data_IF_081706858633
#
_entry.id   IF_081706858633
#
_cell.length_a   1.000
_cell.length_b   1.000
_cell.length_c   1.000
_cell.angle_alpha   90.00
_cell.angle_beta   90.00
_cell.angle_gamma   90.00
#
_symmetry.space_group_name_H-M   'P 1'
#
loop_
_entity.id
_entity.type
_entity.pdbx_description
1 polymer ?
#
# COMPACT_ATOMS: atom_id res chain seq x y z
N UNK A 1 -6.29 -26.01 9.34
CA UNK A 1 -5.37 -25.52 8.31
C UNK A 1 -5.77 -24.78 7.18
N UNK A 2 -7.21 -24.57 7.26
CA UNK A 2 -8.07 -23.13 6.67
C UNK A 2 -7.38 -21.89 6.09
N UNK A 3 -6.90 -21.47 7.53
CA UNK A 3 -5.89 -20.24 7.86
C UNK A 3 -5.05 -19.97 7.13
N UNK A 4 -3.89 -20.97 6.91
CA UNK A 4 -2.49 -20.98 6.66
C UNK A 4 -2.77 -20.57 4.52
N UNK A 5 -3.53 -20.99 3.94
CA UNK A 5 -3.25 -20.53 2.11
C UNK A 5 -3.61 -18.79 2.23
N UNK A 6 -4.74 -18.07 2.66
CA UNK A 6 -4.89 -17.38 2.65
C UNK A 6 -3.90 -16.25 3.47
N UNK A 7 -2.99 -16.63 4.25
CA UNK A 7 -2.37 -15.84 4.96
C UNK A 7 -0.65 -15.84 4.31
N UNK A 8 -0.45 -17.22 3.66
CA UNK A 8 0.50 -17.24 2.80
C UNK A 8 0.59 -16.77 1.44
N UNK A 9 -0.76 -16.82 0.57
CA UNK A 9 -0.48 -16.16 -0.36
C UNK A 9 -0.48 -14.33 -0.28
N UNK A 10 -1.34 -14.18 0.90
CA UNK A 10 -0.87 -12.43 1.08
C UNK A 10 0.43 -12.31 1.57
N UNK A 11 1.22 -12.58 1.81
CA UNK A 11 2.77 -13.16 2.70
C UNK A 11 3.57 -13.17 0.98
N UNK A 12 3.21 -13.49 0.40
CA UNK A 12 3.75 -13.82 -1.21
C UNK A 12 3.48 -12.77 -2.32
N UNK A 13 2.36 -12.32 -2.05
CA UNK A 13 1.58 -11.12 -2.46
C UNK A 13 2.39 -10.27 -2.86
N UNK A 14 2.08 -10.13 -1.17
CA UNK A 14 2.91 -8.92 -0.49
C UNK A 14 4.23 -8.72 -1.35
N UNK A 15 4.93 -9.81 -0.76
CA UNK A 15 6.62 -9.47 -1.18
C UNK A 15 6.54 -9.51 -2.16
N UNK A 16 6.25 -10.04 -3.40
CA UNK A 16 6.49 -10.03 -5.01
C UNK A 16 5.90 -9.04 -4.81
N UNK A 17 4.71 -8.11 -4.68
CA UNK A 17 4.79 -6.57 -5.43
C UNK A 17 5.31 -5.72 -4.99
N UNK A 18 5.96 -5.88 -3.88
CA UNK A 18 6.92 -4.65 -3.42
C UNK A 18 7.95 -5.07 -4.34
N UNK A 19 8.41 -6.11 -4.51
CA UNK A 19 10.07 -6.95 -4.90
C UNK A 19 9.83 -6.22 -6.50
N UNK A 20 8.30 -6.41 -7.63
CA UNK A 20 8.04 -6.31 -9.02
C UNK A 20 8.17 -4.70 -8.70
N UNK A 21 7.52 -3.95 -8.34
CA UNK A 21 7.28 -2.45 -7.59
C UNK A 21 8.60 -1.48 -7.45
N UNK A 22 9.75 -2.32 -7.27
CA UNK A 22 10.97 -1.84 -7.42
C UNK A 22 11.53 -2.32 -8.42
N UNK A 23 11.35 -3.10 -8.55
CA UNK A 23 11.92 -3.84 -10.30
C UNK A 23 11.62 -2.85 -11.32
N UNK A 24 10.29 -2.45 -11.35
CA UNK A 24 9.86 -1.67 -12.02
C UNK A 24 9.51 -0.02 -12.33
N UNK A 25 10.28 0.03 -10.96
CA UNK A 25 10.63 1.31 -10.74
C UNK A 25 12.25 1.94 -11.40
N UNK A 26 13.29 0.74 -11.55
CA UNK A 26 14.40 0.97 -12.15
C UNK A 26 14.82 0.85 -13.17
N UNK A 27 13.62 0.56 -14.00
CA UNK A 27 13.59 0.29 -15.54
C UNK A 27 13.75 1.55 -16.09
N UNK A 28 14.42 1.60 -17.66
CA UNK A 28 14.84 3.14 -17.99
C UNK A 28 13.05 3.99 -18.27
N UNK A 29 13.42 5.38 -18.37
CA UNK A 29 11.90 6.12 -18.72
C UNK A 29 11.14 5.86 -19.84
N UNK A 30 12.13 4.96 -21.20
CA UNK A 30 11.34 4.93 -22.06
C UNK A 30 10.07 3.63 -21.99
N UNK A 31 10.30 2.41 -20.94
CA UNK A 31 9.68 1.79 -20.38
C UNK A 31 7.96 2.24 -19.84
N UNK A 32 8.35 3.07 -19.10
CA UNK A 32 7.24 4.14 -17.91
C UNK A 32 5.86 4.04 -18.65
N UNK A 33 6.26 4.51 -19.66
CA UNK A 33 4.71 4.44 -20.42
C UNK A 33 3.89 3.54 -20.86
N UNK A 34 4.82 2.21 -21.53
CA UNK A 34 4.81 1.10 -21.48
C UNK A 34 3.83 0.65 -20.22
N UNK A 35 4.95 0.54 -19.02
CA UNK A 35 4.20 0.28 -18.10
C UNK A 35 2.75 0.94 -17.46
N UNK A 36 2.97 1.87 -17.32
CA UNK A 36 1.58 2.87 -17.23
C UNK A 36 0.45 2.59 -18.01
N UNK A 37 0.70 1.92 -19.20
CA UNK A 37 -0.54 1.44 -20.30
C UNK A 37 -1.27 0.38 -19.58
N UNK A 38 -0.01 -0.67 -19.53
CA UNK A 38 -0.66 -2.09 -19.22
C UNK A 38 -0.94 -2.03 -17.70
N UNK A 39 -0.31 -1.17 -16.75
CA UNK A 39 -1.23 -0.86 -15.54
C UNK A 39 -2.99 -0.38 -15.48
N UNK A 40 -2.87 0.08 -16.60
CA UNK A 40 -4.24 0.39 -16.77
C UNK A 40 -5.46 -0.22 -16.96
N UNK A 41 -4.67 -1.06 -17.88
CA UNK A 41 -5.36 -2.16 -18.44
C UNK A 41 -5.53 -2.96 -17.43
N UNK A 42 -4.78 -3.11 -16.52
CA UNK A 42 -4.95 -4.10 -15.15
C UNK A 42 -6.11 -3.37 -14.04
N UNK A 43 -5.87 -2.04 -14.08
CA UNK A 43 -6.89 -1.36 -13.68
C UNK A 43 -8.41 -1.74 -14.03
N UNK A 44 -8.92 -1.82 -15.30
CA UNK A 44 -10.42 -2.06 -15.90
C UNK A 44 -10.35 -3.55 -15.17
N UNK A 45 -9.34 -4.60 -15.60
CA UNK A 45 -9.83 -6.04 -15.59
C UNK A 45 -10.13 -6.25 -13.85
N UNK A 46 -9.67 -5.57 -13.09
CA UNK A 46 -9.45 -5.49 -11.74
C UNK A 46 -10.45 -5.15 -11.02
N UNK A 47 -11.19 -3.85 -11.42
CA UNK A 47 -12.82 -2.72 -11.09
C UNK A 47 -13.56 -4.30 -11.70
N UNK A 48 -13.60 -4.78 -12.94
CA UNK A 48 -14.52 -5.88 -13.45
C UNK A 48 -14.12 -7.35 -12.33
N UNK A 49 -13.13 -7.48 -11.92
CA UNK A 49 -12.92 -8.54 -10.62
C UNK A 49 -13.41 -8.21 -9.47
N UNK A 50 -13.53 -6.54 -9.18
CA UNK A 50 -14.12 -6.54 -8.07
C UNK A 50 -15.46 -6.72 -8.14
N UNK A 51 -16.19 -6.36 -9.16
CA UNK A 51 -17.99 -6.35 -9.50
C UNK A 51 -18.00 -8.16 -9.78
N UNK A 52 -17.51 -8.25 -10.52
CA UNK A 52 -18.02 -10.43 -10.45
C UNK A 52 -17.81 -10.76 -9.02
N UNK A 53 -17.07 -10.61 -7.93
CA UNK A 53 -16.40 -11.17 -6.55
C UNK A 53 -17.40 -10.60 -5.99
N UNK A 54 -18.26 -9.29 -6.10
CA UNK A 54 -19.13 -8.76 -5.10
C UNK A 54 -20.16 -9.80 -4.81
N UNK A 55 -20.63 -10.10 -6.03
CA UNK A 55 -21.73 -11.33 -5.26
C UNK A 55 -21.48 -12.54 -5.00
N UNK A 56 -19.84 -12.71 -5.21
CA UNK A 56 -19.70 -14.18 -4.92
C UNK A 56 -19.30 -14.86 -3.34
N UNK A 57 -20.33 -15.50 -2.40
CA UNK A 57 -19.83 -15.69 -1.47
C UNK A 57 -18.82 -16.82 -1.24
N UNK A 58 -18.21 -17.60 -1.99
CA UNK A 58 -17.72 -18.90 -2.05
C UNK A 58 -16.01 -18.18 -2.21
N UNK A 59 -15.11 -18.88 -1.50
CA UNK A 59 -13.72 -18.70 -1.15
C UNK A 59 -12.64 -18.41 -2.41
N UNK A 60 -13.36 -19.13 -3.81
CA UNK A 60 -12.91 -18.39 -4.82
C UNK A 60 -13.15 -17.11 -5.10
N UNK A 61 -14.31 -16.62 -4.46
CA UNK A 61 -14.23 -14.72 -4.48
C UNK A 61 -13.74 -13.97 -3.21
N UNK A 62 -13.45 -14.74 -2.34
CA UNK A 62 -12.30 -14.45 -1.28
C UNK A 62 -11.20 -14.10 -2.13
N UNK A 63 -10.57 -15.03 -2.78
CA UNK A 63 -9.55 -14.84 -3.45
C UNK A 63 -9.12 -13.60 -4.42
N UNK A 64 -10.32 -14.11 -5.16
CA UNK A 64 -10.48 -12.83 -6.47
C UNK A 64 -10.88 -11.40 -5.98
N UNK A 65 -11.52 -11.33 -4.86
CA UNK A 65 -11.87 -9.82 -4.07
C UNK A 65 -10.55 -9.21 -4.02
N UNK A 66 -9.54 -10.21 -2.91
CA UNK A 66 -8.41 -9.59 -2.35
C UNK A 66 -7.73 -9.38 -3.21
N UNK A 67 -7.09 -10.09 -4.33
CA UNK A 67 -6.01 -9.92 -5.80
C UNK A 67 -6.79 -8.57 -6.56
N UNK A 68 -8.11 -8.38 -6.97
CA UNK A 68 -8.85 -7.23 -7.91
C UNK A 68 -8.41 -6.74 -6.94
N UNK A 69 -8.59 -6.15 -5.54
CA UNK A 69 -8.45 -5.26 -4.45
C UNK A 69 -6.14 -4.63 -4.39
N UNK A 70 -6.19 -5.90 -4.36
CA UNK A 70 -4.31 -5.08 -4.55
C UNK A 70 -3.93 -4.98 -5.90
N UNK A 71 -4.38 -5.46 -7.16
CA UNK A 71 -4.33 -4.97 -8.41
C UNK A 71 -5.00 -3.29 -8.58
N UNK A 72 -5.82 -3.19 -8.22
CA UNK A 72 -6.05 -1.79 -8.00
C UNK A 72 -5.24 -0.66 -7.03
N UNK A 73 -4.82 -1.59 -6.40
CA UNK A 73 -3.73 -0.23 -5.46
C UNK A 73 -2.07 -0.37 -6.37
N UNK A 74 -1.94 -1.85 -6.67
CA UNK A 74 -0.84 -1.49 -7.55
C UNK A 74 -0.55 -1.08 -8.64
N UNK A 75 -1.64 -0.37 -9.30
CA UNK A 75 -1.59 0.56 -10.15
C UNK A 75 -1.27 2.05 -9.59
N UNK A 76 -2.18 2.51 -8.31
CA UNK A 76 -1.72 3.73 -7.41
C UNK A 76 -0.25 3.81 -7.53
N UNK A 77 0.24 2.74 -6.46
CA UNK A 77 1.64 2.57 -6.66
C UNK A 77 2.82 2.54 -7.47
N UNK A 78 2.09 2.36 -8.26
CA UNK A 78 3.31 2.61 -10.06
C UNK A 78 2.90 4.08 -10.43
N UNK A 79 1.63 4.52 -10.33
CA UNK A 79 1.34 5.25 -10.94
C UNK A 79 2.01 6.52 -10.26
N UNK A 80 2.40 6.49 -8.72
CA UNK A 80 3.28 7.74 -7.99
C UNK A 80 5.00 7.55 -8.23
N UNK A 81 5.26 6.00 -8.23
CA UNK A 81 6.49 5.87 -8.15
C UNK A 81 7.16 6.52 -9.48
N UNK A 82 6.19 6.02 -10.71
CA UNK A 82 6.42 6.73 -11.85
C UNK A 82 6.39 8.28 -12.22
N UNK A 83 6.27 8.62 -10.98
CA UNK A 83 5.16 10.20 -11.90
C UNK A 83 4.81 10.58 -11.91
N UNK A 84 3.73 9.81 -12.75
CA UNK A 84 2.65 10.73 -13.60
C UNK A 84 1.55 10.86 -12.41
N UNK A 85 1.11 10.20 -11.12
CA UNK A 85 0.09 10.89 -10.16
C UNK A 85 0.91 11.49 -9.05
N UNK A 86 1.75 12.22 -9.62
CA UNK A 86 2.59 13.29 -8.06
C UNK A 86 2.00 14.32 -8.56
N UNK A 87 1.63 14.89 -7.08
CA UNK A 87 0.92 16.52 -7.20
C UNK A 87 1.64 17.47 -8.16
N UNK A 88 0.75 18.65 -8.00
CA UNK A 88 1.16 19.99 -8.81
C UNK A 88 2.22 20.58 -8.74
N UNK A 89 3.09 20.11 -7.43
CA UNK A 89 4.31 20.35 -7.04
C UNK A 89 5.34 19.38 -6.68
N UNK A 90 5.98 19.61 -8.19
CA UNK A 90 7.61 18.78 -8.04
C UNK A 90 8.80 19.38 -7.71
N UNK A 91 8.56 20.29 -6.84
CA UNK A 91 9.78 21.18 -6.46
C UNK A 91 10.21 21.00 -4.96
N UNK A 92 11.45 20.76 -5.21
CA UNK A 92 11.82 20.71 -3.54
C UNK A 92 11.36 21.90 -2.38
N UNK A 93 11.16 21.07 -1.22
CA UNK A 93 10.70 22.43 -0.39
C UNK A 93 11.66 23.82 0.02
N UNK A 94 10.76 24.61 -0.03
CA UNK A 94 11.28 26.00 0.57
C UNK A 94 12.24 26.25 1.46
N UNK A 95 13.56 26.63 1.84
CA UNK A 95 14.03 26.88 3.25
C UNK A 95 13.23 27.54 4.34
N UNK A 96 12.78 28.26 3.81
CA UNK A 96 11.74 29.16 4.37
C UNK A 96 9.98 28.24 5.07
N UNK A 97 9.89 26.98 4.70
CA UNK A 97 9.02 26.54 5.11
C UNK A 97 8.72 25.76 6.29
N UNK A 98 8.42 26.36 7.12
CA UNK A 98 8.29 25.79 8.45
C UNK A 98 6.55 24.92 8.84
N UNK A 99 6.53 24.24 9.97
CA UNK A 99 5.02 23.94 10.12
C UNK A 99 4.26 23.55 9.92
N UNK A 100 3.08 24.02 9.43
CA UNK A 100 2.02 23.81 8.79
C UNK A 100 2.21 24.48 7.64
N UNK A 101 2.75 25.43 6.63
CA UNK A 101 3.18 25.63 5.56
C UNK A 101 4.05 24.54 4.49
N UNK A 102 4.64 23.74 5.51
CA UNK A 102 5.33 22.44 5.31
C UNK A 102 4.33 21.61 4.90
N UNK A 103 3.70 20.67 5.44
CA UNK A 103 2.68 20.16 5.55
C UNK A 103 2.00 20.24 4.21
N UNK A 104 1.34 21.72 4.06
CA UNK A 104 0.78 21.90 3.08
C UNK A 104 1.19 21.80 2.05
N UNK A 105 2.58 21.94 1.76
CA UNK A 105 3.46 21.99 0.58
C UNK A 105 3.51 20.21 0.29
N UNK A 106 3.93 19.64 1.31
CA UNK A 106 3.92 18.17 1.32
C UNK A 106 2.71 17.42 0.70
N UNK A 107 1.42 17.68 1.27
CA UNK A 107 0.21 17.48 1.27
C UNK A 107 0.00 18.01 -0.61
N UNK A 108 0.43 19.15 -1.38
CA UNK A 108 0.18 19.18 -2.39
C UNK A 108 1.33 19.00 -3.91
N UNK A 109 2.67 18.36 -3.10
CA UNK A 109 2.69 17.49 -3.77
C UNK A 109 2.07 16.11 -4.02
N UNK A 110 1.63 15.44 -2.93
CA UNK A 110 0.87 14.05 -3.41
C UNK A 110 -0.48 14.62 -3.59
N UNK A 111 -1.07 15.04 -3.74
CA UNK A 111 -2.50 15.67 -4.13
C UNK A 111 -3.29 14.28 -4.88
N UNK A 112 -2.53 14.62 -6.27
CA UNK A 112 -3.34 14.05 -7.09
C UNK A 112 -3.39 12.12 -6.79
N UNK A 113 -2.27 11.94 -5.93
CA UNK A 113 -2.93 10.34 -5.72
C UNK A 113 -3.36 10.24 -4.92
N UNK A 114 -3.63 11.45 -3.45
CA UNK A 114 -4.77 11.08 -2.74
C UNK A 114 -5.92 10.73 -3.45
N UNK A 115 -6.40 12.27 -4.38
CA UNK A 115 -7.73 12.02 -5.20
C UNK A 115 -7.78 11.03 -5.88
N UNK A 116 -7.08 10.33 -6.60
CA UNK A 116 -7.11 9.76 -6.99
C UNK A 116 -7.22 8.28 -6.35
N UNK A 117 -6.54 7.84 -5.06
CA UNK A 117 -6.75 7.22 -3.67
C UNK A 117 -8.86 7.40 -3.72
N UNK A 118 -9.12 8.51 -3.34
CA UNK A 118 -10.52 8.65 -3.31
C UNK A 118 -11.28 7.87 -3.89
N UNK A 119 -10.82 8.57 -5.42
CA UNK A 119 -12.08 7.93 -6.90
C UNK A 119 -11.98 6.21 -6.31
N UNK A 120 -10.57 5.86 -6.35
CA UNK A 120 -10.65 4.19 -6.84
C UNK A 120 -11.03 3.59 -5.05
N UNK A 121 -11.23 4.55 -4.28
CA UNK A 121 -12.16 4.06 -3.13
C UNK A 121 -13.53 3.94 -3.34
N UNK A 122 -13.72 4.87 -3.29
CA UNK A 122 -15.68 5.31 -4.07
C UNK A 122 -15.85 4.53 -4.72
N UNK A 123 -14.89 3.97 -5.96
CA UNK A 123 -15.75 3.06 -6.70
C UNK A 123 -15.76 1.87 -6.61
N UNK A 124 -14.72 1.03 -5.50
CA UNK A 124 -14.20 -0.01 -4.95
C UNK A 124 -15.99 0.16 -4.41
N UNK A 125 -16.03 0.97 -3.32
CA UNK A 125 -17.28 0.96 -2.63
C UNK A 125 -18.89 0.96 -2.73
N UNK A 126 -18.63 2.03 -4.44
CA UNK A 126 -20.10 1.75 -4.92
C UNK A 126 -20.49 0.84 -5.67
N UNK A 127 -18.76 -0.40 -5.93
CA UNK A 127 -19.21 -1.86 -7.11
C UNK A 127 -19.43 -2.75 -5.72
N UNK A 128 -18.81 -2.61 -4.78
CA UNK A 128 -19.70 -3.85 -3.27
C UNK A 128 -20.46 -2.82 -2.44
N UNK A 129 -21.44 -1.84 -2.78
CA UNK A 129 -22.38 -1.59 -1.91
C UNK A 129 -23.61 -2.51 -2.83
N UNK A 130 -24.33 -2.40 -1.08
CA UNK A 130 -25.40 -3.53 -1.12
C UNK A 130 -25.05 -5.02 -1.33
N UNK A 131 -23.52 -5.59 -1.49
CA UNK A 131 -23.09 -6.43 -1.94
C UNK A 131 -22.87 -7.62 -0.55
N UNK A 132 -22.83 -9.04 -0.86
CA UNK A 132 -22.26 -9.75 0.54
C UNK A 132 -20.88 -10.11 0.61
N UNK A 133 -20.23 -9.45 -0.68
CA UNK A 133 -19.10 -9.98 -0.26
C UNK A 133 -17.90 -8.49 -0.50
N UNK A 134 -17.64 -8.10 0.86
CA UNK A 134 -17.06 -6.50 1.69
C UNK A 134 -15.81 -6.84 1.77
N UNK A 135 -14.66 -7.55 0.90
CA UNK A 135 -13.45 -8.40 0.98
C UNK A 135 -12.85 -7.05 0.38
N UNK A 136 -13.05 -6.61 -0.69
CA UNK A 136 -12.33 -5.80 -1.64
C UNK A 136 -12.41 -4.41 -0.89
N UNK A 137 -13.50 -3.89 -0.62
CA UNK A 137 -13.74 -2.75 0.32
C UNK A 137 -12.83 -2.31 1.52
N UNK A 138 -13.02 -3.43 2.52
CA UNK A 138 -11.86 -3.59 3.54
C UNK A 138 -10.39 -3.92 3.22
N UNK A 139 -9.89 -4.44 2.02
CA UNK A 139 -8.69 -4.70 1.65
C UNK A 139 -8.03 -3.44 0.83
N UNK A 140 -8.90 -2.90 0.35
CA UNK A 140 -8.46 -1.38 -0.18
C UNK A 140 -8.83 -0.21 0.92
N UNK A 141 -9.49 -0.18 1.91
CA UNK A 141 -9.42 0.32 3.30
C UNK A 141 -8.23 0.22 4.19
N UNK A 142 -8.33 -1.20 4.64
CA UNK A 142 -6.70 -0.69 5.32
C UNK A 142 -5.37 -1.23 4.50
N UNK A 143 -5.35 -1.27 3.13
CA UNK A 143 -3.90 -0.67 2.40
C UNK A 143 -4.05 0.95 2.41
N UNK A 144 -5.37 1.53 2.60
CA UNK A 144 -5.26 3.32 2.23
C UNK A 144 -4.95 3.76 3.75
N UNK A 145 -5.64 3.25 4.96
CA UNK A 145 -5.52 3.61 6.19
C UNK A 145 -3.88 3.20 6.58
N UNK A 146 -3.24 2.41 6.18
CA UNK A 146 -2.13 1.89 6.15
C UNK A 146 -1.32 2.66 5.89
N UNK A 147 -1.46 3.24 4.21
CA UNK A 147 -0.25 4.23 3.70
C UNK A 147 -1.02 5.79 4.72
N UNK A 148 -2.03 6.48 4.72
CA UNK A 148 -2.19 7.35 5.58
C UNK A 148 -1.16 7.27 6.70
N UNK A 149 -1.12 6.18 7.88
CA UNK A 149 -0.38 5.96 8.87
C UNK A 149 0.82 6.13 8.75
N UNK A 150 1.89 5.21 7.75
CA UNK A 150 2.82 5.57 7.03
C UNK A 150 3.20 6.78 6.49
N UNK A 151 2.65 7.47 5.85
CA UNK A 151 2.82 8.97 5.56
C UNK A 151 3.19 10.13 7.10
N UNK A 152 1.89 9.59 7.35
CA UNK A 152 1.76 11.00 8.77
C UNK A 152 3.14 10.32 9.59
N UNK A 153 3.31 9.65 9.64
CA UNK A 153 4.70 8.92 10.67
C UNK A 153 5.69 9.57 10.12
N UNK A 154 5.92 9.42 8.78
CA UNK A 154 7.33 9.65 7.87
C UNK A 154 7.54 11.08 8.25
N UNK A 155 6.43 12.18 8.20
CA UNK A 155 5.97 13.67 8.05
C UNK A 155 6.41 13.87 9.26
N UNK A 156 6.19 13.52 10.58
CA UNK A 156 6.27 13.81 11.61
C UNK A 156 7.75 13.37 12.09
N UNK A 157 8.03 12.20 11.52
CA UNK A 157 9.20 12.07 11.91
C UNK A 157 9.81 10.66 11.67
N UNK A 158 10.44 9.64 11.53
CA UNK A 158 10.83 8.36 11.87
C UNK A 158 12.76 8.26 11.57
N UNK A 159 13.04 6.86 12.54
CA UNK A 159 14.06 7.13 11.98
C UNK A 159 14.91 6.49 11.37
N UNK A 160 13.87 5.28 10.02
CA UNK A 160 14.53 4.32 9.48
C UNK A 160 13.70 5.44 8.13
N UNK A 161 13.93 5.89 7.25
CA UNK A 161 13.52 6.73 6.02
C UNK A 161 13.31 5.61 5.07
N UNK A 162 14.01 4.59 5.11
CA UNK A 162 13.81 3.96 3.43
C UNK A 162 14.17 4.26 2.19
N UNK A 163 15.14 5.12 2.53
CA UNK A 163 15.83 6.47 1.35
C UNK A 163 16.13 5.92 -0.40
N UNK A 164 16.41 4.47 -0.16
CA UNK A 164 17.06 3.68 -1.23
C UNK A 164 15.63 3.67 -2.09
N UNK A 165 14.52 3.23 -1.26
CA UNK A 165 13.62 3.01 -1.87
C UNK A 165 12.55 4.03 -2.86
N UNK A 166 13.22 5.30 -2.61
CA UNK A 166 12.57 6.49 -3.28
C UNK A 166 13.61 6.14 -4.23
N UNK A 167 13.11 6.48 -6.26
CA UNK A 167 13.32 6.83 -7.29
C UNK A 167 14.17 8.18 -7.24
N UNK A 168 15.13 8.33 -8.05
CA UNK A 168 16.27 9.51 -7.60
C UNK A 168 14.91 10.86 -8.31
N UNK A 169 14.18 10.68 -9.35
CA UNK A 169 13.17 11.78 -9.12
C UNK A 169 12.22 12.19 -8.27
N UNK A 170 11.70 11.46 -7.18
CA UNK A 170 11.56 11.46 -6.14
C UNK A 170 12.32 11.68 -4.98
N UNK A 171 13.42 11.81 -4.99
CA UNK A 171 14.79 12.56 -4.21
C UNK A 171 14.16 14.08 -3.26
N UNK A 172 12.91 14.84 -4.11
CA UNK A 172 13.19 15.89 -3.74
C UNK A 172 12.24 16.34 -2.65
N UNK A 173 11.29 15.14 -2.41
CA UNK A 173 10.39 14.96 -1.45
C UNK A 173 11.09 14.33 -0.20
N UNK A 174 12.17 14.27 -0.20
CA UNK A 174 13.35 14.21 0.83
C UNK A 174 13.31 15.25 1.61
N UNK A 175 13.21 16.43 0.98
CA UNK A 175 13.79 17.63 1.56
C UNK A 175 12.21 18.09 2.25
N UNK A 176 10.83 17.40 2.23
CA UNK A 176 9.89 17.50 3.09
C UNK A 176 9.77 16.33 4.26
N UNK A 177 10.43 15.61 4.14
CA UNK A 177 10.93 14.62 5.64
C UNK A 177 11.91 15.00 6.51
N UNK A 178 11.31 14.48 7.89
CA UNK A 178 12.32 15.18 9.31
C UNK A 178 12.31 13.51 9.49
N UNK A 179 13.92 13.53 10.03
CA UNK A 179 14.47 12.13 10.56
C UNK A 179 14.44 12.83 11.84
N UNK A 180 13.50 11.88 12.74
CA UNK A 180 13.60 11.48 14.22
C UNK A 180 13.16 10.90 14.62
N UNK A 181 14.14 10.05 16.08
CA UNK A 181 13.95 9.12 16.51
C UNK A 181 12.79 8.60 16.76
N UNK A 182 11.94 9.71 17.45
CA UNK A 182 10.49 8.96 17.68
C UNK A 182 9.44 9.78 17.18
N UNK A 183 8.44 9.31 17.15
CA UNK A 183 7.18 10.39 16.91
C UNK A 183 6.24 9.59 17.88
N UNK A 184 5.11 10.28 18.73
CA UNK A 184 4.53 9.99 19.80
C UNK A 184 2.94 9.22 19.08
N UNK A 185 3.05 9.95 17.82
CA UNK A 185 1.46 9.06 16.81
C UNK A 185 2.19 7.71 16.95
N UNK A 186 3.56 7.52 16.48
CA UNK A 186 3.99 5.74 16.08
C UNK A 186 3.34 4.40 17.80
N UNK A 187 3.43 4.62 18.66
CA UNK A 187 2.81 3.82 19.33
C UNK A 187 1.42 3.41 19.65
N UNK A 188 0.74 4.93 18.64
CA UNK A 188 -0.45 5.23 19.20
C UNK A 188 -1.19 4.30 17.59
N UNK A 189 -0.56 4.23 16.34
CA UNK A 189 -0.77 3.41 15.40
C UNK A 189 -0.33 1.92 15.56
N UNK A 190 1.06 1.33 16.21
CA UNK A 190 1.27 0.08 16.21
C UNK A 190 -0.55 -0.51 17.38
N UNK A 191 -0.83 0.46 18.64
CA UNK A 191 -1.61 -0.42 18.66
C UNK A 191 -2.79 -0.98 18.23
N UNK A 192 -3.41 0.72 17.49
CA UNK A 192 -4.62 0.71 17.17
C UNK A 192 -4.53 -0.83 15.63
N UNK A 193 -3.32 -1.19 14.99
CA UNK A 193 -3.16 -1.72 14.01
C UNK A 193 -2.98 -3.21 14.70
N UNK A 194 -2.46 -3.55 15.93
CA UNK A 194 -2.61 -4.47 16.69
C UNK A 194 -3.45 -4.81 17.13
N UNK A 195 -4.45 -3.81 18.25
CA UNK A 195 -5.98 -4.20 18.20
C UNK A 195 -6.90 -4.95 17.12
N UNK A 196 -6.29 -4.33 16.16
CA UNK A 196 -7.52 -4.60 14.50
C UNK A 196 -6.98 -5.82 14.38
N UNK A 197 -5.85 -6.11 14.27
CA UNK A 197 -5.15 -7.31 13.64
C UNK A 197 -5.61 -8.60 14.53
N UNK A 198 -5.64 -8.15 16.02
CA UNK A 198 -5.85 -9.12 17.37
C UNK A 198 -7.43 -9.78 16.92
N UNK A 199 -8.43 -8.28 16.44
CA UNK A 199 -9.56 -8.52 16.48
C UNK A 199 -9.97 -9.26 15.23
N UNK A 200 -9.78 -8.88 13.95
CA UNK A 200 -9.50 -9.78 12.68
C UNK A 200 -9.16 -11.49 12.91
N UNK A 201 -7.76 -11.53 13.84
CA UNK A 201 -7.68 -12.89 13.79
C UNK A 201 -8.57 -13.81 14.84
N UNK A 202 -9.01 -13.05 15.70
CA UNK A 202 -10.14 -13.31 16.00
C UNK A 202 -11.50 -13.76 15.68
N UNK A 203 -11.53 -13.33 15.14
CA UNK A 203 -12.91 -13.51 13.96
C UNK A 203 -12.81 -14.33 12.84
N UNK A 204 -11.16 -14.80 12.42
CA UNK A 204 -11.16 -15.68 11.53
C UNK A 204 -11.09 -17.10 12.43
N UNK A 205 -11.12 -17.00 13.57
CA UNK A 205 -10.74 -18.49 14.66
C UNK A 205 -12.33 -18.55 15.31
N UNK A 206 -13.13 -17.58 15.28
CA UNK A 206 -14.44 -17.76 15.73
C UNK A 206 -14.85 -19.04 14.61
N UNK A 207 -15.60 -19.86 15.40
CA UNK A 207 -16.11 -20.96 14.74
C UNK A 207 -17.68 -20.89 14.53
N UNK A 208 -18.24 -19.80 14.34
CA UNK A 208 -19.24 -20.02 14.00
C UNK A 208 -19.47 -18.90 12.70
N UNK A 209 -18.74 -18.93 12.08
CA UNK A 209 -18.01 -18.12 10.61
C UNK A 209 -18.41 -19.31 9.29
N UNK A 210 -18.65 -18.74 8.47
CA UNK A 210 -18.99 -19.79 7.08
C UNK A 210 -17.13 -19.74 6.42
N UNK A 211 -16.84 -20.62 5.82
CA UNK A 211 -15.47 -21.06 5.02
C UNK A 211 -15.23 -19.46 4.41
N UNK A 212 -16.05 -18.86 4.00
CA UNK A 212 -15.79 -17.31 3.16
C UNK A 212 -15.51 -16.39 4.17
N UNK A 213 -16.25 -16.46 5.37
CA UNK A 213 -15.63 -15.50 6.05
C UNK A 213 -14.49 -15.57 7.08
N UNK A 214 -14.37 -16.82 6.94
CA UNK A 214 -12.90 -17.36 7.67
C UNK A 214 -11.98 -16.69 6.66
N UNK A 215 -11.85 -17.75 5.38
CA UNK A 215 -11.30 -16.79 4.56
C UNK A 215 -10.57 -15.26 4.21
N UNK A 216 -11.71 -14.71 4.23
CA UNK A 216 -11.77 -13.07 4.12
C UNK A 216 -11.33 -12.41 5.44
N UNK A 217 -11.55 -12.71 6.60
CA UNK A 217 -10.94 -12.08 7.77
C UNK A 217 -9.60 -12.82 8.14
N UNK A 218 -9.15 -13.96 7.12
CA UNK A 218 -8.31 -14.44 7.74
C UNK A 218 -6.46 -13.32 6.52
N UNK A 219 -7.32 -12.96 5.69
CA UNK A 219 -6.85 -12.29 4.17
C UNK A 219 -6.55 -10.55 5.10
N UNK A 220 -7.51 -10.33 5.34
CA UNK A 220 -7.77 -9.56 6.53
C UNK A 220 -6.87 -9.23 7.27
N UNK A 221 -6.11 -9.65 8.46
CA UNK A 221 -6.06 -9.88 9.77
C UNK A 221 -4.39 -10.11 9.01
N UNK A 222 -3.90 -10.78 8.08
CA UNK A 222 -2.34 -11.17 7.54
C UNK A 222 -2.38 -9.88 6.94
N UNK A 223 -3.13 -8.90 6.02
CA UNK A 223 -2.95 -7.81 6.02
C UNK A 223 -2.23 -6.94 6.88
N UNK A 224 -2.71 -6.84 8.07
CA UNK A 224 -2.64 -6.13 9.09
C UNK A 224 -1.45 -6.46 9.58
N UNK A 225 -1.54 -7.70 9.77
CA UNK A 225 -0.21 -8.28 10.76
C UNK A 225 0.88 -7.41 9.62
N UNK A 226 1.10 -7.95 8.69
CA UNK A 226 2.24 -7.49 7.60
C UNK A 226 2.58 -5.94 8.00
N UNK A 227 1.33 -4.68 7.63
CA UNK A 227 1.50 -3.89 8.05
C UNK A 227 1.85 -3.26 9.39
N UNK A 228 1.60 -4.06 10.35
CA UNK A 228 2.14 -4.26 11.79
C UNK A 228 3.68 -4.36 11.42
N UNK A 229 4.38 -5.06 10.93
CA UNK A 229 6.01 -5.58 10.59
C UNK A 229 6.54 -4.29 9.29
N UNK A 230 5.81 -3.81 9.02
CA UNK A 230 6.30 -2.80 7.92
C UNK A 230 6.32 -1.44 8.62
N UNK A 231 5.59 -1.30 9.96
CA UNK A 231 5.48 0.16 10.98
C UNK A 231 6.74 -0.33 11.99
N UNK A 232 6.90 -1.10 12.18
CA UNK A 232 8.59 -1.74 12.97
C UNK A 232 9.42 -2.01 12.32
N UNK A 233 9.62 -2.07 10.70
CA UNK A 233 10.82 -1.90 10.01
C UNK A 233 10.93 -0.10 9.95
N UNK A 234 10.02 0.75 9.89
CA UNK A 234 10.28 2.19 9.89
C UNK A 234 11.16 2.37 11.13
N UNK A 235 10.82 2.19 12.24
CA UNK A 235 11.74 2.16 13.87
C UNK A 235 12.43 1.48 14.02
N UNK A 236 12.74 0.14 13.74
CA UNK A 236 13.98 -0.39 13.93
C UNK A 236 15.37 -0.58 12.86
N UNK A 237 16.06 0.16 13.07
CA UNK A 237 17.04 -0.04 12.34
C UNK A 237 17.98 -1.33 11.10
N UNK A 238 17.17 -1.98 10.41
CA UNK A 238 16.56 -2.75 9.73
C UNK A 238 17.02 -2.81 8.46
N UNK A 239 17.96 -3.70 7.71
CA UNK A 239 18.29 -3.25 6.68
C UNK A 239 16.96 -4.00 5.90
N UNK A 240 16.21 -3.64 5.95
CA UNK A 240 14.85 -3.72 5.06
C UNK A 240 14.66 -4.05 3.54
N UNK A 241 15.73 -3.49 3.28
CA UNK A 241 16.66 -3.47 1.68
C UNK A 241 17.04 -4.97 1.19
N UNK A 242 17.58 -5.61 1.85
CA UNK A 242 18.05 -6.53 1.50
C UNK A 242 17.33 -7.72 1.49
N UNK A 243 16.50 -7.49 1.49
CA UNK A 243 15.35 -8.39 1.70
C UNK A 243 14.67 -8.48 -0.09
N UNK A 244 14.69 -7.16 -0.44
CA UNK A 244 14.28 -6.83 -2.05
C UNK A 244 15.50 -6.59 -3.36
N UNK A 245 16.68 -6.64 -2.51
CA UNK A 245 17.87 -6.78 -3.07
C UNK A 245 18.14 -7.09 -4.29
N UNK A 246 17.28 -8.06 -5.10
CA UNK A 246 16.98 -8.68 -6.65
C UNK A 246 16.29 -7.38 -7.18
N UNK A 247 15.16 -6.57 -6.73
CA UNK A 247 14.54 -5.82 -7.94
C UNK A 247 15.11 -4.47 -7.45
N UNK A 248 15.94 -3.63 -7.00
CA UNK A 248 16.88 -2.96 -6.78
C UNK A 248 17.94 -3.22 -7.86
N UNK A 249 18.61 -4.78 -7.77
CA UNK A 249 19.47 -4.89 -9.06
C UNK A 249 19.33 -4.28 -10.60
N UNK A 250 17.50 -3.82 -10.79
CA UNK A 250 17.32 -2.89 -12.05
C UNK A 250 18.06 -1.53 -12.17
N UNK A 251 18.28 -1.00 -11.25
CA UNK A 251 18.70 0.45 -10.90
C UNK A 251 20.11 0.24 -10.77
N UNK A 252 20.94 -0.75 -11.00
CA UNK A 252 22.45 -0.67 -11.39
C UNK A 252 22.78 -0.03 -12.65
N UNK A 253 24.13 0.56 -12.77
CA UNK A 253 24.16 1.09 -14.24
C UNK A 253 24.96 0.07 -14.73
N UNK A 254 24.32 -0.02 -16.19
CA UNK A 254 24.47 -0.96 -16.91
C UNK A 254 25.73 -0.34 -17.46
N UNK A 255 26.96 -1.37 -16.78
CA UNK A 255 28.47 -1.21 -17.29
C UNK A 255 28.39 -1.11 -18.52
#
# INVERSE_FOLDING_TARGET
MQHGWPALYTLLLWWFSTGVILYLNGLPRATHRWTMGAATVLLGVSLLGVAVSASDTRVTGAYLAFTAALMVWAWQEIGFLLGYVTGPRRQACPPDARGWRRAGHAVMAILYHELALIVLGAAILALTWQQPNQLSAWTFGVLWLMRLSAKLNVFLGVRNLNEQFLPEHLRYMHSYFRQRPSNALFPVCVIAITALAAWAWHSAVATQLGAFEVAACSFVAMLLSLALLEHWFMVLPLPSEKLWDWGMRSRAPHA
#
